data_IF_955904746606
#
_entry.id   IF_955904746606
#
_cell.length_a   1.000
_cell.length_b   1.000
_cell.length_c   1.000
_cell.angle_alpha   90.00
_cell.angle_beta   90.00
_cell.angle_gamma   90.00
#
_symmetry.space_group_name_H-M   'P 1'
#
loop_
_entity.id
_entity.type
_entity.pdbx_description
1 polymer ?
#
# COMPACT_ATOMS: atom_id res chain seq x y z
N UNK A 1 27.43 4.73 15.37
CA UNK A 1 26.66 3.83 15.31
C UNK A 1 26.21 3.65 13.70
N UNK A 2 26.38 2.20 13.67
CA UNK A 2 26.65 1.93 12.11
C UNK A 2 24.68 1.34 11.76
N UNK A 3 24.86 2.91 10.76
CA UNK A 3 22.87 3.01 9.97
C UNK A 3 23.49 1.75 9.68
N UNK A 4 22.55 0.97 9.85
CA UNK A 4 21.72 -0.26 8.94
C UNK A 4 20.13 -0.43 8.90
N UNK A 5 19.78 -0.39 7.24
CA UNK A 5 18.32 -0.48 7.38
C UNK A 5 17.28 -2.31 7.78
N UNK A 6 18.51 -2.68 8.00
CA UNK A 6 18.24 -4.13 8.69
C UNK A 6 17.90 -4.41 9.97
N UNK A 7 17.07 -3.26 10.45
CA UNK A 7 16.99 -3.54 12.04
C UNK A 7 15.86 -4.22 12.41
N UNK A 8 15.25 -4.98 13.42
CA UNK A 8 13.78 -5.48 13.50
C UNK A 8 13.19 -4.62 13.91
N UNK A 9 11.68 -4.77 13.52
CA UNK A 9 10.93 -4.24 14.25
C UNK A 9 11.07 -3.84 15.81
N UNK A 10 10.50 -2.25 15.94
CA UNK A 10 10.53 -2.08 17.60
C UNK A 10 9.08 -1.22 17.46
N UNK A 11 8.13 -2.65 18.09
CA UNK A 11 6.63 -2.84 18.42
C UNK A 11 5.86 -1.03 18.25
N UNK A 12 6.72 -0.30 19.78
CA UNK A 12 5.79 1.11 19.71
C UNK A 12 6.56 1.90 19.61
N UNK A 13 7.30 1.74 18.11
CA UNK A 13 7.54 2.83 17.06
C UNK A 13 7.74 2.59 15.50
N UNK A 14 6.34 1.48 15.30
CA UNK A 14 6.42 0.47 13.92
C UNK A 14 4.51 1.11 13.99
N UNK A 15 4.42 1.81 12.48
CA UNK A 15 2.93 0.98 11.86
C UNK A 15 3.01 0.41 10.35
N UNK A 16 1.80 -0.16 10.52
CA UNK A 16 2.04 -1.06 9.32
C UNK A 16 0.87 -0.08 8.50
N UNK A 17 1.35 -0.24 7.21
CA UNK A 17 0.63 0.92 5.93
C UNK A 17 0.37 -0.03 4.67
N UNK A 18 -0.90 -0.16 4.13
CA UNK A 18 -1.47 -0.89 2.96
C UNK A 18 -1.69 0.15 1.60
N UNK A 19 -0.96 -0.42 1.00
CA UNK A 19 -1.34 1.14 -0.13
C UNK A 19 -2.37 0.42 -0.76
N UNK A 20 -3.39 1.47 -0.99
CA UNK A 20 -4.72 1.53 -2.16
C UNK A 20 -5.26 0.16 -2.49
N UNK A 21 -5.32 -0.80 -1.43
CA UNK A 21 -6.00 -2.24 -1.60
C UNK A 21 -7.48 -1.78 -1.79
N UNK A 22 -7.91 -1.41 -2.67
CA UNK A 22 -9.53 -0.79 -2.64
C UNK A 22 -10.11 -1.18 -3.53
N UNK A 23 -11.52 -0.83 -3.91
CA UNK A 23 -12.44 -1.52 -4.67
C UNK A 23 -12.17 -1.60 -6.53
N UNK A 24 -11.49 0.33 -6.33
CA UNK A 24 -11.51 0.49 -7.60
C UNK A 24 -10.21 -0.67 -8.58
N UNK A 25 -9.35 -0.74 -7.99
CA UNK A 25 -8.42 -1.63 -8.45
C UNK A 25 -8.00 -3.15 -7.83
N UNK A 26 -8.92 -3.57 -6.77
CA UNK A 26 -8.37 -4.65 -6.68
C UNK A 26 -9.84 -5.86 -6.40
N UNK A 27 -10.66 -5.11 -7.03
CA UNK A 27 -12.15 -5.96 -7.13
C UNK A 27 -12.53 -5.61 -8.83
N UNK A 28 -13.35 -6.69 -9.13
CA UNK A 28 -13.50 -7.43 -10.52
C UNK A 28 -14.26 -6.05 -11.29
N UNK A 29 -15.14 -5.75 -10.05
CA UNK A 29 -16.07 -4.98 -10.61
C UNK A 29 -15.84 -3.25 -10.58
N UNK A 30 -13.90 -3.41 -10.13
CA UNK A 30 -13.89 -1.81 -9.53
C UNK A 30 -13.78 -0.83 -10.75
N UNK A 31 -13.96 0.13 -11.06
CA UNK A 31 -14.45 1.47 -12.28
C UNK A 31 -12.92 1.60 -13.04
N UNK A 32 -12.00 1.11 -12.90
CA UNK A 32 -10.37 0.77 -13.58
C UNK A 32 -10.90 -0.41 -14.96
N UNK A 33 -11.66 -0.94 -14.27
CA UNK A 33 -12.54 -2.58 -15.42
C UNK A 33 -13.38 -2.01 -16.23
N UNK A 34 -14.01 -0.67 -16.37
CA UNK A 34 -15.07 -0.39 -17.06
C UNK A 34 -14.68 -0.75 -17.96
N UNK A 35 -15.74 -1.31 -19.17
CA UNK A 35 -16.25 -1.37 -20.58
C UNK A 35 -14.85 -2.51 -20.77
N UNK A 36 -13.98 -3.23 -20.29
CA UNK A 36 -13.11 -4.36 -20.88
C UNK A 36 -14.06 -5.65 -20.95
N UNK A 37 -13.63 -6.26 -22.21
CA UNK A 37 -14.44 -7.66 -22.20
C UNK A 37 -13.64 -8.97 -21.12
N UNK A 38 -14.00 -10.16 -20.85
CA UNK A 38 -13.45 -10.10 -20.22
C UNK A 38 -11.93 -11.00 -20.47
N UNK A 39 -11.89 -11.56 -22.20
CA UNK A 39 -11.06 -11.38 -22.81
C UNK A 39 -9.67 -10.15 -22.46
N UNK A 40 -10.21 -9.26 -22.73
CA UNK A 40 -9.08 -7.80 -22.72
C UNK A 40 -8.58 -7.66 -21.28
N UNK A 41 -9.61 -8.20 -19.84
CA UNK A 41 -9.34 -7.92 -18.45
C UNK A 41 -8.25 -9.16 -18.73
N UNK A 42 -8.64 -10.72 -18.85
CA UNK A 42 -8.09 -11.54 -18.19
C UNK A 42 -6.61 -11.69 -19.16
N UNK A 43 -6.48 -10.37 -20.08
CA UNK A 43 -5.03 -10.21 -21.09
C UNK A 43 -4.15 -9.21 -20.35
N UNK A 44 -4.67 -8.46 -20.08
CA UNK A 44 -4.15 -7.38 -19.12
C UNK A 44 -3.76 -6.91 -17.70
N UNK A 45 -4.94 -7.98 -16.77
CA UNK A 45 -5.21 -8.12 -15.70
C UNK A 45 -5.39 -9.38 -14.53
N UNK A 46 -5.39 -10.25 -15.75
CA UNK A 46 -5.49 -11.89 -15.24
C UNK A 46 -4.23 -11.92 -13.88
N UNK A 47 -3.07 -11.80 -14.67
CA UNK A 47 -2.00 -11.92 -13.90
C UNK A 47 -1.81 -10.83 -12.55
N UNK A 48 -2.43 -9.92 -12.54
CA UNK A 48 -2.75 -9.44 -11.00
C UNK A 48 -3.61 -9.95 -10.30
N UNK A 49 -5.02 -10.15 -10.75
CA UNK A 49 -6.20 -10.73 -10.04
C UNK A 49 -5.54 -12.34 -9.62
N UNK A 50 -4.47 -13.13 -10.26
CA UNK A 50 -4.19 -14.24 -9.57
C UNK A 50 -3.21 -13.67 -8.46
N UNK A 51 -2.40 -13.09 -8.45
CA UNK A 51 -1.77 -12.82 -7.56
C UNK A 51 -2.15 -12.31 -6.42
N UNK A 52 -3.29 -11.37 -6.52
CA UNK A 52 -4.64 -10.76 -5.33
C UNK A 52 -4.57 -12.04 -4.66
N UNK A 53 -5.00 -13.41 -5.44
CA UNK A 53 -5.44 -14.69 -4.44
C UNK A 53 -4.79 -14.80 -3.36
N UNK A 54 -3.08 -14.99 -3.32
CA UNK A 54 -2.27 -15.14 -2.03
C UNK A 54 -1.92 -13.79 -1.49
N UNK A 55 -1.87 -12.45 -2.44
CA UNK A 55 -1.74 -11.10 -1.69
C UNK A 55 -2.75 -11.06 -0.76
N UNK A 56 -3.60 -10.76 -1.00
CA UNK A 56 -4.64 -10.73 0.58
C UNK A 56 -4.84 -11.70 1.17
N UNK A 57 -4.72 -13.17 1.33
CA UNK A 57 -4.73 -13.81 2.36
C UNK A 57 -3.13 -13.19 3.19
N UNK A 58 -2.16 -13.32 2.60
CA UNK A 58 -0.96 -12.10 3.41
C UNK A 58 -1.13 -10.57 4.38
N UNK A 59 -1.95 -10.06 3.64
CA UNK A 59 -2.37 -9.05 4.21
C UNK A 59 -3.40 -9.19 4.98
N UNK A 60 -4.29 -9.99 5.03
CA UNK A 60 -5.12 -10.27 5.94
C UNK A 60 -4.43 -10.88 7.76
N UNK A 61 -3.18 -12.13 7.53
CA UNK A 61 -2.24 -12.47 8.39
C UNK A 61 -1.37 -11.17 8.73
N UNK A 62 -0.78 -10.60 7.97
CA UNK A 62 -0.32 -8.93 8.85
C UNK A 62 -1.61 -8.15 9.73
N UNK A 63 -2.13 -7.94 9.21
CA UNK A 63 -3.29 -7.16 10.15
C UNK A 63 -3.66 -7.82 11.76
N UNK A 64 -3.77 -9.84 11.57
CA UNK A 64 -4.28 -10.13 12.40
C UNK A 64 -2.72 -9.95 14.00
N UNK A 65 -1.44 -10.26 12.87
CA UNK A 65 -0.28 -9.69 13.69
C UNK A 65 -0.17 -8.42 14.21
N UNK A 66 -0.39 -7.20 13.36
CA UNK A 66 -0.12 -6.01 14.00
C UNK A 66 -1.13 -5.84 15.10
N UNK A 67 -2.12 -5.99 14.72
CA UNK A 67 -3.23 -5.92 15.79
C UNK A 67 -3.03 -6.57 16.88
N UNK A 68 -2.52 -7.91 17.47
CA UNK A 68 -2.14 -8.26 17.79
C UNK A 68 -1.36 -7.92 19.20
N UNK A 69 -0.10 -7.05 18.20
CA UNK A 69 1.07 -6.35 19.00
C UNK A 69 0.85 -5.29 19.22
N UNK A 70 -0.76 -4.55 19.26
CA UNK A 70 -0.54 -3.52 19.50
C UNK A 70 0.09 -2.40 18.55
N UNK A 71 -0.13 -2.34 17.26
CA UNK A 71 0.77 -1.58 16.07
C UNK A 71 0.07 -1.18 15.47
N UNK A 72 0.08 0.20 15.34
CA UNK A 72 -0.80 1.09 14.41
C UNK A 72 -0.66 0.75 13.23
N UNK A 73 -2.30 0.35 12.49
CA UNK A 73 -2.58 0.08 11.43
C UNK A 73 -3.11 1.60 10.39
N UNK A 74 -2.54 1.21 9.26
CA UNK A 74 -3.25 2.52 8.41
C UNK A 74 -3.36 2.10 6.84
N UNK A 75 -4.05 2.87 6.47
CA UNK A 75 -4.39 2.24 4.71
C UNK A 75 -4.59 3.98 3.99
N UNK A 76 -4.00 3.82 2.64
CA UNK A 76 -4.58 4.69 1.56
C UNK A 76 -5.23 3.86 1.00
N UNK A 77 -6.01 5.01 -0.28
CA UNK A 77 -7.05 5.31 -1.09
C UNK A 77 -6.62 6.17 -1.72
N UNK A 78 -6.69 5.64 -3.31
CA UNK A 78 -6.77 6.93 -4.38
C UNK A 78 -8.36 7.38 -4.00
N UNK A 79 -8.60 8.19 -4.12
CA UNK A 79 -9.97 9.23 -4.20
C UNK A 79 -9.63 11.06 -4.08
N UNK A 80 -10.73 11.11 -5.32
CA UNK A 80 -10.56 12.89 -5.34
C UNK A 80 -11.15 13.35 -3.92
N UNK A 81 -10.49 14.50 -3.43
CA UNK A 81 -10.98 15.31 -2.45
C UNK A 81 -11.86 16.36 -3.27
N UNK A 82 -12.37 16.32 -4.48
CA UNK A 82 -13.18 17.46 -4.82
C UNK A 82 -14.24 16.22 -6.25
N UNK A 83 -15.10 16.90 -5.99
CA UNK A 83 -16.69 15.77 -6.58
C UNK A 83 -16.20 15.59 -8.31
N UNK A 84 -15.34 17.24 -8.56
CA UNK A 84 -15.05 16.69 -10.17
C UNK A 84 -13.75 16.67 -10.34
N UNK A 85 -12.74 16.27 -8.96
CA UNK A 85 -11.29 15.38 -9.22
C UNK A 85 -10.47 16.71 -10.09
N UNK A 86 -10.49 17.64 -9.87
CA UNK A 86 -9.86 18.66 -9.80
C UNK A 86 -8.34 19.22 -9.23
N UNK A 87 -8.71 18.52 -7.92
CA UNK A 87 -7.45 18.45 -7.27
C UNK A 87 -6.48 16.83 -7.71
N UNK A 88 -6.83 16.13 -8.33
CA UNK A 88 -5.67 14.85 -9.07
C UNK A 88 -4.42 15.71 -9.79
N UNK A 89 -3.62 14.40 -9.54
CA UNK A 89 -2.12 14.63 -9.90
C UNK A 89 -2.48 15.38 -11.18
N UNK A 90 -1.57 15.33 -11.93
CA UNK A 90 -0.88 15.85 -13.51
C UNK A 90 -1.02 14.61 -14.26
N UNK A 91 -0.62 13.76 -13.55
CA UNK A 91 -0.39 12.37 -13.93
C UNK A 91 -1.74 11.91 -14.53
N UNK A 92 -2.60 11.66 -13.44
CA UNK A 92 -4.17 11.55 -12.81
C UNK A 92 -5.05 11.98 -14.30
N UNK A 93 -4.41 13.36 -14.26
CA UNK A 93 -5.57 14.05 -14.98
C UNK A 93 -5.18 13.95 -16.41
N UNK A 94 -4.11 13.49 -17.09
CA UNK A 94 -3.49 13.39 -18.46
C UNK A 94 -4.21 11.88 -18.62
N UNK A 95 -3.95 10.75 -17.39
CA UNK A 95 -4.39 9.60 -17.52
C UNK A 95 -6.01 9.19 -17.80
N UNK A 96 -6.66 10.44 -17.60
CA UNK A 96 -8.04 10.03 -16.97
C UNK A 96 -8.16 9.14 -15.79
N UNK A 97 -7.54 9.11 -14.77
CA UNK A 97 -7.42 8.28 -13.79
C UNK A 97 -8.17 8.93 -12.20
N UNK A 98 -9.06 8.72 -12.37
CA UNK A 98 -10.35 9.16 -11.56
C UNK A 98 -10.56 8.33 -10.23
N UNK A 99 -11.09 8.05 -9.08
CA UNK A 99 -11.67 7.51 -7.98
C UNK A 99 -12.68 8.29 -7.75
N UNK A 100 -13.82 8.70 -8.09
CA UNK A 100 -14.67 9.64 -7.37
C UNK A 100 -15.02 10.13 -5.86
N UNK A 101 -14.98 11.38 -5.26
CA UNK A 101 -15.36 11.31 -3.67
C UNK A 101 -16.39 10.49 -3.76
N UNK A 102 -16.40 9.83 -2.19
CA UNK A 102 -17.66 9.02 -2.16
C UNK A 102 -17.93 7.64 -2.52
N UNK A 103 -17.00 7.46 -3.01
CA UNK A 103 -17.32 6.32 -4.10
C UNK A 103 -16.88 5.04 -3.15
N UNK A 104 -17.99 3.86 -4.14
CA UNK A 104 -17.62 2.54 -3.67
C UNK A 104 -16.12 2.06 -4.07
N UNK A 105 -15.56 2.77 -5.20
CA UNK A 105 -14.36 2.30 -5.74
C UNK A 105 -13.38 3.16 -4.48
N UNK A 106 -13.78 3.98 -4.14
CA UNK A 106 -12.56 4.63 -2.97
C UNK A 106 -12.68 3.81 -1.62
N UNK A 107 -13.44 2.90 -1.64
CA UNK A 107 -13.10 2.37 -0.14
C UNK A 107 -11.97 0.87 -0.18
N UNK A 108 -11.35 0.63 1.05
CA UNK A 108 -10.97 -0.67 1.19
C UNK A 108 -11.19 -1.73 0.70
N UNK A 109 -10.91 -3.03 0.15
CA UNK A 109 -11.83 -4.01 0.37
C UNK A 109 -12.48 -4.63 1.25
N UNK A 110 -13.31 -5.21 1.04
CA UNK A 110 -13.55 -5.60 2.72
C UNK A 110 -13.30 -6.95 3.44
N UNK A 111 -12.36 -7.92 2.39
CA UNK A 111 -11.38 -8.50 3.17
C UNK A 111 -10.48 -7.96 4.14
N UNK A 112 -10.13 -6.99 3.88
CA UNK A 112 -8.59 -6.09 4.74
C UNK A 112 -9.24 -5.04 5.40
N UNK A 113 -10.98 -4.76 5.35
CA UNK A 113 -11.56 -3.56 5.74
C UNK A 113 -10.74 -2.85 6.88
N UNK A 114 -10.41 -1.80 7.48
CA UNK A 114 -10.45 -0.65 9.06
C UNK A 114 -11.08 -1.54 9.44
N UNK A 115 -10.81 -1.65 11.00
CA UNK A 115 -11.39 -1.83 11.66
C UNK A 115 -11.51 -0.99 12.90
N UNK A 116 -12.72 -0.34 13.92
CA UNK A 116 -12.46 0.79 15.24
C UNK A 116 -12.59 1.85 14.46
N UNK A 117 -10.67 2.49 14.82
CA UNK A 117 -10.88 3.73 14.70
C UNK A 117 -9.42 3.90 14.03
N UNK A 118 -8.93 2.76 13.11
CA UNK A 118 -7.66 2.40 12.34
C UNK A 118 -8.12 3.18 10.88
N UNK A 119 -6.79 3.72 10.45
CA UNK A 119 -6.48 5.24 9.71
C UNK A 119 -6.90 5.33 8.38
N UNK A 120 -7.32 6.03 7.69
CA UNK A 120 -7.55 5.95 6.49
C UNK A 120 -7.29 7.44 5.68
N UNK A 121 -6.19 7.42 4.51
CA UNK A 121 -5.73 8.26 4.26
C UNK A 121 -6.14 8.46 2.81
N UNK A 122 -7.11 9.27 2.01
CA UNK A 122 -7.34 9.14 0.57
C UNK A 122 -6.39 10.20 0.27
N UNK A 123 -6.16 9.75 -0.97
CA UNK A 123 -5.09 10.67 -1.64
C UNK A 123 -5.22 10.85 -3.22
N UNK A 124 -4.95 12.04 -3.66
CA UNK A 124 -4.83 11.95 -5.23
C UNK A 124 -3.73 12.22 -5.83
N UNK A 125 -2.63 11.37 -5.31
CA UNK A 125 -1.30 11.34 -6.47
C UNK A 125 -0.65 9.88 -6.09
N UNK A 126 -0.05 9.64 -6.81
CA UNK A 126 0.63 8.11 -6.67
C UNK A 126 1.68 7.77 -5.13
N UNK A 127 2.18 9.09 -4.51
CA UNK A 127 2.67 9.22 -3.34
C UNK A 127 1.58 9.75 -1.72
N UNK A 128 1.30 8.65 -1.19
CA UNK A 128 1.36 9.40 0.24
C UNK A 128 1.45 10.28 0.89
N UNK A 129 2.73 10.53 0.97
CA UNK A 129 3.41 11.87 1.51
C UNK A 129 3.27 13.06 0.85
N UNK A 130 3.18 12.72 -0.47
CA UNK A 130 3.10 14.34 -1.37
C UNK A 130 1.42 14.68 -1.30
N UNK A 131 0.63 13.76 -0.92
CA UNK A 131 -0.74 14.54 -1.38
C UNK A 131 -1.69 14.23 0.11
N UNK A 132 -1.46 13.73 1.11
CA UNK A 132 -1.78 13.91 2.45
C UNK A 132 -1.11 14.42 3.48
N UNK A 133 -1.68 14.37 4.59
CA UNK A 133 -0.94 14.53 5.97
C UNK A 133 -0.43 13.63 6.53
N UNK A 134 0.12 12.26 6.35
CA UNK A 134 0.59 11.54 6.88
C UNK A 134 1.91 11.63 7.63
N UNK A 135 2.87 12.25 7.00
CA UNK A 135 4.15 12.29 7.89
C UNK A 135 3.68 13.16 8.82
N UNK A 136 2.87 14.20 9.05
CA UNK A 136 2.74 14.56 10.13
C UNK A 136 1.57 13.64 11.21
N UNK A 137 0.82 13.12 11.03
CA UNK A 137 0.54 11.68 12.03
C UNK A 137 1.42 11.29 12.65
N UNK A 138 2.51 10.30 11.34
CA UNK A 138 3.31 9.33 11.92
C UNK A 138 4.22 10.16 12.94
N UNK A 139 4.41 11.01 12.75
CA UNK A 139 5.42 12.08 13.78
C UNK A 139 4.91 12.00 14.81
N UNK A 140 3.59 12.36 14.61
CA UNK A 140 2.73 12.12 16.44
C UNK A 140 2.71 11.35 16.98
N UNK A 141 2.74 9.83 16.45
CA UNK A 141 2.46 8.91 16.86
C UNK A 141 3.89 8.49 17.36
N UNK A 142 5.11 8.76 17.02
CA UNK A 142 6.59 8.72 17.11
C UNK A 142 6.57 7.67 16.75
N UNK A 143 6.21 7.10 15.36
CA UNK A 143 6.63 5.76 14.40
C UNK A 143 7.91 6.44 13.58
N UNK A 144 8.47 5.78 13.56
CA UNK A 144 10.20 5.42 12.77
C UNK A 144 10.74 4.48 12.25
N UNK A 145 9.73 3.61 12.05
CA UNK A 145 9.53 2.26 11.28
C UNK A 145 8.26 1.88 10.78
N UNK A 146 8.56 2.11 9.62
CA UNK A 146 6.93 1.77 8.09
C UNK A 146 7.48 0.92 7.29
N UNK A 147 6.29 -0.69 8.16
CA UNK A 147 6.01 -1.34 7.00
C UNK A 147 5.29 -1.14 5.83
N UNK A 148 5.34 -1.60 4.90
CA UNK A 148 4.32 -0.99 3.72
C UNK A 148 4.33 -2.33 2.60
N UNK A 149 2.87 -2.64 2.15
CA UNK A 149 2.78 -3.30 1.42
C UNK A 149 1.39 -3.01 0.76
N UNK A 150 1.17 -3.57 -0.79
CA UNK A 150 0.02 -3.06 -1.11
C UNK A 150 0.12 -3.09 -2.65
N UNK A 151 -1.01 -2.04 -3.57
CA UNK A 151 -0.73 -1.88 -5.30
C UNK A 151 -0.32 -0.25 -5.63
N UNK A 152 0.44 -0.24 -6.35
CA UNK A 152 0.71 -1.65 -7.40
C UNK A 152 2.31 -1.33 -6.83
N UNK A 153 3.38 -2.53 -6.74
CA UNK A 153 4.26 -2.63 -6.52
C UNK A 153 5.35 -1.94 -6.70
N UNK A 154 5.51 -1.15 -8.00
CA UNK A 154 6.12 -0.76 -8.75
C UNK A 154 4.92 1.22 -9.53
N UNK A 155 4.58 1.41 -8.53
CA UNK A 155 3.86 2.58 -8.38
C UNK A 155 3.69 2.86 -7.14
N UNK A 156 2.65 3.47 -6.49
CA UNK A 156 2.26 4.08 -5.23
C UNK A 156 3.09 3.23 -4.24
N UNK A 157 3.02 1.96 -4.03
CA UNK A 157 3.99 0.95 -3.24
C UNK A 157 5.52 1.77 -3.51
N UNK A 158 5.77 1.51 -4.68
CA UNK A 158 7.66 2.39 -4.58
C UNK A 158 7.58 3.34 -3.97
N UNK A 159 6.50 4.53 -4.60
CA UNK A 159 6.82 6.21 -4.38
C UNK A 159 6.95 6.04 -3.11
N UNK A 160 5.61 5.52 -2.04
CA UNK A 160 5.87 5.59 -0.98
C UNK A 160 6.79 5.21 0.35
N UNK A 161 7.75 4.34 -0.37
CA UNK A 161 8.67 3.63 0.16
C UNK A 161 9.69 4.82 -0.29
N UNK A 162 10.23 5.48 -1.03
CA UNK A 162 11.05 6.08 -1.13
C UNK A 162 11.18 7.29 -0.76
N UNK A 163 9.84 8.06 -0.52
CA UNK A 163 9.41 9.07 -0.11
C UNK A 163 9.36 8.96 1.55
N UNK A 164 9.07 8.09 1.98
CA UNK A 164 8.91 7.58 3.73
C UNK A 164 10.88 7.33 3.89
N UNK A 165 11.47 6.86 3.01
CA UNK A 165 12.97 6.66 3.55
C UNK A 165 13.84 7.83 3.35
N UNK A 166 12.62 8.80 2.44
CA UNK A 166 13.89 10.51 2.16
C UNK A 166 13.74 11.13 3.43
N UNK A 167 12.28 10.93 3.91
CA UNK A 167 11.48 11.40 5.14
C UNK A 167 12.44 11.03 6.35
N UNK A 168 13.07 10.19 6.40
CA UNK A 168 13.53 9.21 7.25
C UNK A 168 13.18 8.34 7.88
N UNK A 169 12.57 7.86 7.57
CA UNK A 169 11.46 6.63 8.41
C UNK A 169 12.37 4.97 8.28
N UNK A 170 12.61 4.22 8.66
CA UNK A 170 13.40 2.69 8.27
C UNK A 170 12.07 1.91 7.72
N UNK A 171 12.15 1.93 6.59
CA UNK A 171 11.01 0.91 5.60
C UNK A 171 11.27 -0.19 5.37
N UNK A 172 10.05 -1.11 6.04
CA UNK A 172 10.20 -2.49 5.49
C UNK A 172 9.22 -2.31 4.34
N UNK A 173 9.59 -3.37 3.05
CA UNK A 173 8.39 -3.78 2.30
C UNK A 173 8.03 -5.41 2.40
N UNK A 174 7.10 -5.80 2.48
CA UNK A 174 6.63 -6.90 2.64
C UNK A 174 6.05 -7.25 1.16
N UNK A 175 7.04 -8.24 1.21
CA UNK A 175 7.52 -8.51 -0.82
C UNK A 175 5.95 -9.26 -1.11
N UNK A 176 5.51 -10.00 -0.44
CA UNK A 176 4.62 -11.33 -0.98
C UNK A 176 2.99 -10.57 -0.53
N UNK A 177 2.82 -9.73 0.28
CA UNK A 177 2.28 -8.57 0.17
C UNK A 177 1.83 -7.64 -0.46
N UNK A 178 2.51 -7.28 -1.67
CA UNK A 178 2.10 -6.64 -2.55
C UNK A 178 2.01 -7.34 -4.37
N UNK A 179 1.02 -6.48 -5.00
CA UNK A 179 1.07 -7.16 -6.50
C UNK A 179 1.50 -6.13 -7.19
N UNK A 180 1.58 -6.09 -8.34
CA UNK A 180 1.56 -4.93 -9.69
C UNK A 180 0.91 -6.19 -11.04
N UNK A 181 0.63 -5.18 -12.45
CA UNK A 181 0.38 -5.58 -13.73
C UNK A 181 0.77 -7.20 -14.17
N UNK A 182 2.25 -7.37 -13.96
CA UNK A 182 3.38 -8.13 -14.27
C UNK A 182 4.14 -8.70 -12.93
N UNK A 183 4.70 -10.33 -13.34
CA UNK A 183 5.82 -10.39 -12.60
C UNK A 183 7.69 -10.16 -13.20
N UNK A 184 7.32 -9.47 -14.15
CA UNK A 184 8.06 -8.36 -14.63
C UNK A 184 8.23 -7.02 -13.93
N UNK A 185 7.54 -7.03 -13.66
CA UNK A 185 7.26 -5.31 -13.08
C UNK A 185 7.27 -5.78 -11.59
N UNK A 186 6.68 -6.22 -11.03
CA UNK A 186 7.36 -6.63 -9.44
C UNK A 186 8.78 -6.96 -9.50
N UNK A 187 9.00 -7.73 -9.89
CA UNK A 187 10.85 -8.01 -9.40
C UNK A 187 11.51 -7.17 -10.14
N UNK A 188 11.32 -6.09 -10.97
CA UNK A 188 11.84 -4.84 -11.20
C UNK A 188 12.28 -3.99 -10.49
N UNK A 189 10.73 -3.59 -9.96
CA UNK A 189 10.93 -2.77 -8.49
C UNK A 189 11.41 -3.54 -7.33
N UNK A 190 11.14 -4.43 -7.11
CA UNK A 190 12.04 -4.99 -5.93
C UNK A 190 13.37 -4.73 -6.05
N UNK A 191 13.78 -5.10 -7.12
CA UNK A 191 15.61 -4.84 -7.57
C UNK A 191 15.77 -3.46 -7.67
N UNK A 192 15.04 -2.60 -7.50
CA UNK A 192 15.12 -1.05 -7.83
C UNK A 192 15.15 -0.22 -6.78
N UNK A 193 14.25 -0.83 -5.79
CA UNK A 193 14.23 0.32 -4.53
C UNK A 193 14.75 -0.82 -3.43
N UNK A 194 16.01 -1.72 -3.89
CA UNK A 194 16.30 -2.89 -2.67
C UNK A 194 17.46 -1.56 -1.80
N UNK A 195 17.77 -0.09 -2.24
CA UNK A 195 18.43 0.75 -1.66
C UNK A 195 17.76 1.49 -0.48
N UNK A 196 16.52 1.35 -0.44
CA UNK A 196 15.62 2.57 0.08
C UNK A 196 14.54 1.85 1.38
N UNK A 197 14.82 0.20 1.32
CA UNK A 197 13.98 -0.19 1.63
C UNK A 197 14.37 -1.56 2.53
N UNK A 198 14.33 -2.46 3.58
CA UNK A 198 14.41 -3.80 3.54
C UNK A 198 12.83 -4.54 3.04
N UNK A 199 13.45 -5.54 3.03
CA UNK A 199 12.42 -6.17 2.21
C UNK A 199 12.48 -7.95 2.99
N UNK A 200 10.92 -8.30 3.06
CA UNK A 200 10.89 -9.58 3.62
C UNK A 200 9.62 -9.71 3.75
N UNK A 201 9.24 -11.43 3.86
CA UNK A 201 8.05 -11.77 3.30
C UNK A 201 6.93 -11.85 4.89
N UNK A 202 5.90 -11.85 4.37
CA UNK A 202 4.93 -12.03 5.60
C UNK A 202 4.73 -13.08 6.60
N UNK A 203 5.36 -14.38 6.30
CA UNK A 203 6.19 -15.70 7.32
C UNK A 203 7.04 -14.67 8.30
N UNK A 204 8.35 -14.28 7.51
CA UNK A 204 9.63 -13.78 8.58
C UNK A 204 9.30 -12.63 9.36
N UNK A 205 8.26 -11.64 8.72
CA UNK A 205 7.84 -10.44 9.93
C UNK A 205 6.88 -11.27 10.95
N UNK A 206 5.99 -11.74 10.85
CA UNK A 206 5.30 -12.26 11.46
C UNK A 206 6.15 -13.01 12.53
N UNK A 207 6.69 -14.43 12.28
CA UNK A 207 7.86 -14.54 13.11
C UNK A 207 8.64 -13.65 13.82
N UNK A 208 9.07 -12.18 13.51
CA UNK A 208 9.85 -11.25 14.22
C UNK A 208 9.17 -10.76 15.31
N UNK A 209 8.25 -10.56 15.00
CA UNK A 209 6.76 -10.01 15.87
C UNK A 209 6.69 -10.83 17.18
N UNK A 210 6.43 -11.93 16.90
CA UNK A 210 6.44 -12.82 17.46
C UNK A 210 7.40 -13.09 18.87
N UNK A 211 8.87 -12.79 18.54
CA UNK A 211 9.66 -12.56 19.46
C UNK A 211 10.35 -11.37 20.05
N UNK A 212 9.79 -10.24 19.66
CA UNK A 212 9.40 -9.31 20.56
C UNK A 212 9.07 -8.80 21.49
#
# INVERSE_FOLDING_TARGET
MNLTRNLPLIVEQSALLFIDVQNFSAHRNGAEFDGLTDQQFDEKHGWLFERLETVIPNMQRLQVAFRKANIELMYTTIESLTLDGRDRSLDYKITGFNVAKGSWDGKVINEIEPQGDEMVFPKSSSSVFISTHIDYVLRNLGVKQLVICGLLTDQCVESAIRDACDLGYLVTQVTDACATETQARHDNSLTTIKGYCRQVTTQDLIAELQRA
#
